data_IF_939600712281
#
_entry.id   IF_939600712281
#
_cell.length_a   1.000
_cell.length_b   1.000
_cell.length_c   1.000
_cell.angle_alpha   90.00
_cell.angle_beta   90.00
_cell.angle_gamma   90.00
#
_symmetry.space_group_name_H-M   'P 1'
#
loop_
_entity.id
_entity.type
_entity.pdbx_description
1 polymer ?
#
# COMPACT_ATOMS: atom_id res chain seq x y z
N UNK A 1 -18.31 -37.69 -0.79
CA UNK A 1 -17.44 -37.26 0.16
C UNK A 1 -16.99 -36.05 0.07
N UNK A 2 -17.44 -35.17 1.15
CA UNK A 2 -16.94 -33.71 1.48
C UNK A 2 -15.46 -33.25 1.06
N UNK A 3 -15.30 -32.24 0.80
CA UNK A 3 -14.35 -31.50 0.98
C UNK A 3 -14.36 -30.91 1.99
N UNK A 4 -13.61 -31.53 3.29
CA UNK A 4 -13.01 -30.68 4.37
C UNK A 4 -12.03 -29.79 3.54
N UNK A 5 -12.26 -28.64 2.93
CA UNK A 5 -11.78 -27.84 2.72
C UNK A 5 -10.03 -27.87 3.25
N UNK A 6 -8.78 -28.27 2.13
CA UNK A 6 -7.55 -28.80 2.50
C UNK A 6 -7.03 -27.44 2.63
N UNK A 7 -5.92 -27.61 3.47
CA UNK A 7 -5.11 -26.01 3.81
C UNK A 7 -4.52 -25.31 2.08
N UNK A 8 -4.61 -23.98 2.18
CA UNK A 8 -4.00 -23.89 1.31
C UNK A 8 -2.36 -23.91 1.10
N UNK A 9 -2.17 -24.53 -0.03
CA UNK A 9 -0.56 -24.72 -0.32
C UNK A 9 0.49 -23.38 -0.20
N UNK A 10 1.46 -23.62 0.15
CA UNK A 10 2.18 -22.42 0.35
C UNK A 10 2.19 -21.56 -1.08
N UNK A 11 2.85 -21.60 -2.30
CA UNK A 11 2.14 -21.36 -3.60
C UNK A 11 1.18 -20.49 -3.59
N UNK A 12 0.14 -20.74 -2.94
CA UNK A 12 -1.27 -19.92 -3.09
C UNK A 12 -1.10 -18.68 -1.89
N UNK A 13 -0.96 -18.88 -0.92
CA UNK A 13 -0.16 -18.59 0.10
C UNK A 13 0.22 -17.32 -0.41
N UNK A 14 1.24 -17.79 -1.02
CA UNK A 14 2.81 -16.83 -1.36
C UNK A 14 1.75 -15.79 -2.91
N UNK A 15 1.12 -16.28 -3.60
CA UNK A 15 0.19 -15.61 -4.49
C UNK A 15 -0.40 -14.53 -4.27
N UNK A 16 -0.90 -15.26 -2.87
CA UNK A 16 -1.97 -14.64 -2.27
C UNK A 16 -1.50 -13.14 -1.38
N UNK A 17 -0.48 -13.31 -1.22
CA UNK A 17 0.37 -12.53 -0.31
C UNK A 17 0.77 -11.36 -1.38
N UNK A 18 1.33 -11.78 -2.73
CA UNK A 18 2.10 -10.85 -3.26
C UNK A 18 0.80 -10.07 -4.46
N UNK A 19 -0.56 -10.74 -4.48
CA UNK A 19 -1.13 -10.21 -5.01
C UNK A 19 -1.33 -8.58 -5.06
N UNK A 20 -1.79 -7.48 -6.21
CA UNK A 20 -2.23 -6.51 -5.60
C UNK A 20 -3.51 -5.97 -6.22
N UNK A 21 -4.69 -5.70 -5.80
CA UNK A 21 -5.16 -4.67 -6.55
C UNK A 21 -5.60 -3.18 -6.11
N UNK A 22 -5.38 -2.75 -7.47
CA UNK A 22 -5.08 -0.85 -7.25
C UNK A 22 -6.31 -0.25 -7.86
N UNK A 23 -7.68 -0.69 -8.05
CA UNK A 23 -8.61 -0.72 -8.28
C UNK A 23 -9.16 0.76 -6.86
N UNK A 24 -8.74 0.59 -5.55
CA UNK A 24 -8.62 1.62 -4.26
C UNK A 24 -8.08 2.61 -4.75
N UNK A 25 -6.67 2.86 -5.17
CA UNK A 25 -5.77 3.81 -5.29
C UNK A 25 -6.54 4.89 -5.13
N UNK A 26 -7.55 5.23 -6.08
CA UNK A 26 -8.24 6.39 -5.76
C UNK A 26 -8.46 7.01 -4.91
N UNK A 27 -8.73 6.45 -4.27
CA UNK A 27 -9.12 6.44 -2.83
C UNK A 27 -8.12 7.41 -1.77
N UNK A 28 -6.98 6.78 -1.74
CA UNK A 28 -6.12 7.41 -1.12
C UNK A 28 -5.30 8.17 -1.96
N UNK A 29 -4.59 9.86 -1.27
CA UNK A 29 -4.20 10.51 -1.41
C UNK A 29 -2.91 10.28 -0.86
N UNK A 30 -1.60 9.53 -1.86
CA UNK A 30 -0.35 9.67 -1.93
C UNK A 30 0.79 10.75 -1.76
N UNK A 31 1.50 10.82 -0.59
CA UNK A 31 2.19 11.92 -0.54
C UNK A 31 3.43 11.91 -1.66
N UNK A 32 4.34 13.19 -2.42
CA UNK A 32 4.81 13.52 -3.17
C UNK A 32 6.41 12.77 -2.74
N UNK A 33 6.97 11.88 -2.87
CA UNK A 33 8.05 11.18 -2.65
C UNK A 33 8.45 10.48 -3.59
N UNK A 34 9.86 10.98 -3.68
CA UNK A 34 11.01 9.96 -4.67
C UNK A 34 12.12 9.74 -3.99
N UNK A 35 12.22 8.25 -3.19
CA UNK A 35 13.21 7.75 -2.53
C UNK A 35 14.11 7.62 -3.17
N UNK A 36 14.13 7.09 -4.57
CA UNK A 36 15.56 6.97 -5.33
C UNK A 36 16.27 7.80 -5.42
N UNK A 37 16.15 9.29 -5.26
CA UNK A 37 17.14 10.44 -5.60
C UNK A 37 18.26 10.25 -4.68
N UNK A 38 18.08 9.79 -3.17
CA UNK A 38 19.43 9.73 -2.37
C UNK A 38 20.52 8.48 -3.39
N UNK A 39 19.91 7.65 -4.15
CA UNK A 39 20.77 6.70 -4.57
C UNK A 39 21.48 6.98 -5.77
N UNK A 40 20.86 8.42 -6.28
CA UNK A 40 21.57 9.09 -7.41
C UNK A 40 22.57 9.42 -7.12
N UNK A 41 24.00 9.80 -7.55
CA UNK A 41 25.27 10.43 -7.16
C UNK A 41 26.14 10.39 -8.45
N UNK A 42 27.17 11.45 -8.60
CA UNK A 42 28.18 11.62 -9.82
C UNK A 42 29.43 10.79 -9.87
N UNK A 43 28.97 9.33 -9.18
CA UNK A 43 29.80 8.34 -9.64
C UNK A 43 30.19 8.47 -10.98
N UNK A 44 31.35 7.73 -11.47
CA UNK A 44 30.91 7.13 -12.92
C UNK A 44 30.46 5.62 -13.01
N UNK A 45 30.03 5.12 -14.23
CA UNK A 45 29.55 3.80 -14.34
C UNK A 45 30.43 3.04 -14.52
N UNK A 46 30.61 1.98 -14.14
CA UNK A 46 32.06 0.78 -14.06
C UNK A 46 31.08 -0.40 -14.69
N UNK A 47 30.22 -0.83 -14.66
CA UNK A 47 29.12 -2.22 -15.08
C UNK A 47 27.92 -1.91 -16.16
N UNK A 48 27.70 -2.95 -16.70
CA UNK A 48 26.27 -2.87 -17.85
C UNK A 48 25.12 -2.82 -16.84
N UNK A 49 25.25 -3.36 -15.62
CA UNK A 49 24.34 -3.73 -14.66
C UNK A 49 24.21 -1.56 -13.94
N UNK A 50 24.90 -1.21 -13.78
CA UNK A 50 24.74 0.76 -13.05
C UNK A 50 24.45 0.99 -14.57
N UNK A 51 24.41 0.72 -15.78
CA UNK A 51 23.96 1.87 -16.79
C UNK A 51 22.71 1.31 -17.41
N UNK A 52 21.93 -0.31 -17.07
CA UNK A 52 20.58 -0.32 -16.94
C UNK A 52 20.01 0.55 -16.00
N UNK A 53 20.42 0.44 -14.72
CA UNK A 53 19.43 1.46 -13.88
C UNK A 53 19.67 2.12 -13.70
N UNK A 54 20.93 3.08 -13.98
CA UNK A 54 20.57 4.53 -14.78
C UNK A 54 19.66 4.54 -15.70
N UNK A 55 19.54 3.79 -16.84
CA UNK A 55 18.89 3.74 -18.11
C UNK A 55 17.14 3.79 -17.42
N UNK A 56 17.40 3.05 -16.54
CA UNK A 56 15.78 3.17 -15.92
C UNK A 56 15.48 4.25 -14.94
N UNK A 57 16.47 4.80 -14.25
CA UNK A 57 16.04 6.21 -13.21
C UNK A 57 15.83 7.19 -14.50
N UNK A 58 16.66 7.17 -15.35
CA UNK A 58 15.68 8.33 -16.12
C UNK A 58 14.58 8.15 -16.94
N UNK A 59 14.00 7.02 -17.19
CA UNK A 59 12.32 7.11 -17.25
C UNK A 59 11.94 7.42 -16.20
N UNK A 60 12.15 7.12 -15.03
CA UNK A 60 11.38 7.07 -13.91
C UNK A 60 11.40 8.89 -13.33
N UNK A 61 12.42 9.54 -13.52
CA UNK A 61 12.43 10.69 -13.62
C UNK A 61 11.87 11.82 -14.53
N UNK A 62 12.07 11.46 -15.83
CA UNK A 62 10.88 11.79 -16.90
C UNK A 62 9.81 11.87 -16.17
N UNK A 63 8.87 10.92 -15.97
CA UNK A 63 7.28 10.47 -15.78
C UNK A 63 7.45 11.35 -14.22
N UNK A 64 8.17 10.71 -13.23
CA UNK A 64 7.98 11.65 -11.83
C UNK A 64 7.80 12.72 -11.95
N UNK A 65 8.36 14.03 -12.65
CA UNK A 65 8.82 14.90 -13.21
C UNK A 65 7.51 15.70 -13.96
N UNK A 66 6.75 15.11 -14.70
CA UNK A 66 5.96 15.36 -15.54
C UNK A 66 4.58 15.21 -14.60
N UNK A 67 4.54 14.07 -13.87
CA UNK A 67 3.47 13.94 -13.08
C UNK A 67 3.52 14.78 -11.59
N UNK A 68 4.62 14.92 -11.20
CA UNK A 68 4.66 16.40 -10.23
C UNK A 68 4.46 17.79 -10.71
N UNK A 69 4.86 17.88 -11.80
CA UNK A 69 4.28 19.47 -12.51
C UNK A 69 2.79 19.43 -12.57
N UNK A 70 2.26 18.24 -13.48
CA UNK A 70 0.82 18.14 -13.75
C UNK A 70 0.00 18.65 -12.02
N UNK A 71 0.71 17.86 -11.11
CA UNK A 71 0.08 18.24 -9.87
C UNK A 71 0.21 19.44 -9.16
N UNK A 72 1.55 20.31 -9.36
CA UNK A 72 1.39 21.67 -8.79
C UNK A 72 0.49 22.48 -9.21
N UNK A 73 0.05 22.08 -11.09
CA UNK A 73 -0.81 22.71 -11.59
C UNK A 73 -2.18 22.99 -11.14
N UNK A 74 -2.64 21.45 -11.15
CA UNK A 74 -3.60 21.26 -10.86
C UNK A 74 -3.99 21.86 -9.28
N UNK A 75 -3.07 21.34 -8.08
CA UNK A 75 -3.32 22.02 -6.79
C UNK A 75 -3.04 23.95 -6.63
N UNK A 76 -2.81 24.48 -7.91
CA UNK A 76 -2.65 26.07 -7.96
C UNK A 76 -3.78 26.59 -8.57
N UNK A 77 -4.31 25.98 -9.44
CA UNK A 77 -5.59 26.19 -10.13
C UNK A 77 -6.90 25.72 -9.44
N UNK A 78 -7.25 24.92 -8.97
CA UNK A 78 -7.87 24.91 -7.40
C UNK A 78 -7.81 24.93 -6.28
N UNK A 79 -7.87 25.79 -5.79
CA UNK A 79 -7.10 26.06 -4.46
C UNK A 79 -7.82 24.68 -3.52
N UNK A 80 -7.31 24.03 -2.65
CA UNK A 80 -8.26 23.04 -1.34
C UNK A 80 -9.15 23.76 -0.80
N UNK A 81 -10.40 23.46 -0.94
CA UNK A 81 -11.19 23.79 0.11
C UNK A 81 -11.28 23.30 1.59
N UNK A 82 -12.02 23.73 2.35
CA UNK A 82 -11.60 23.39 3.64
C UNK A 82 -13.07 22.14 3.92
N UNK A 83 -12.73 21.16 3.78
CA UNK A 83 -13.78 20.24 3.63
C UNK A 83 -14.02 19.16 4.67
N UNK A 84 -13.43 19.75 5.75
CA UNK A 84 -13.06 18.59 6.97
C UNK A 84 -12.49 17.85 7.04
N UNK A 85 -12.36 16.87 8.14
CA UNK A 85 -11.74 15.85 8.32
C UNK A 85 -12.78 14.51 7.32
N UNK A 86 -11.42 14.04 7.43
CA UNK A 86 -11.91 12.49 6.42
C UNK A 86 -11.14 11.55 7.16
N UNK A 87 -11.51 10.12 6.67
CA UNK A 87 -11.02 9.19 7.28
C UNK A 87 -11.02 7.45 5.77
N UNK A 88 -10.23 7.44 5.15
CA UNK A 88 -10.31 6.35 4.52
C UNK A 88 -9.30 5.04 5.35
N UNK A 89 -10.27 3.96 5.11
CA UNK A 89 -10.21 2.53 5.45
C UNK A 89 -9.98 1.63 4.12
N UNK A 90 -9.56 0.72 4.14
CA UNK A 90 -9.51 -0.48 3.14
C UNK A 90 -8.81 -1.68 4.09
N UNK A 91 -10.10 -2.59 3.72
CA UNK A 91 -9.41 -4.26 4.26
C UNK A 91 -9.30 -4.85 3.06
N UNK A 92 -7.92 -4.80 2.81
CA UNK A 92 -7.63 -5.84 1.38
C UNK A 92 -7.24 -7.44 1.60
N UNK A 93 -6.97 -8.10 2.67
CA UNK A 93 -6.99 -9.52 3.00
C UNK A 93 -6.72 -9.89 4.10
N UNK A 94 -6.44 -11.17 4.35
CA UNK A 94 -6.18 -12.02 5.59
C UNK A 94 -5.55 -12.86 5.31
N UNK A 95 -4.61 -13.88 6.13
CA UNK A 95 -3.72 -14.75 5.66
C UNK A 95 -4.19 -15.30 7.38
N UNK A 96 -3.50 -16.70 7.40
CA UNK A 96 -3.41 -17.83 8.55
C UNK A 96 -4.74 -17.44 9.52
N UNK A 97 -5.60 -17.33 9.14
CA UNK A 97 -7.11 -17.54 9.36
C UNK A 97 -7.91 -18.75 9.69
N UNK A 98 -7.01 -19.45 10.49
CA UNK A 98 -7.23 -21.27 10.69
C UNK A 98 -8.39 -21.09 11.54
N UNK A 99 -9.78 -21.26 11.61
CA UNK A 99 -10.77 -21.18 12.37
C UNK A 99 -10.67 -22.86 13.42
N UNK A 100 -10.62 -22.61 14.55
CA UNK A 100 -10.97 -23.82 15.58
C UNK A 100 -12.22 -24.20 15.93
N UNK A 101 -12.80 -24.93 14.48
CA UNK A 101 -14.17 -25.54 14.42
C UNK A 101 -13.93 -26.92 13.94
N UNK A 102 -15.55 -27.09 13.89
CA UNK A 102 -15.78 -28.70 13.46
C UNK A 102 -15.61 -28.25 11.86
N UNK A 103 -15.10 -28.92 11.05
CA UNK A 103 -14.63 -28.85 9.70
C UNK A 103 -16.27 -28.68 9.26
N UNK A 104 -17.50 -29.25 9.45
CA UNK A 104 -18.76 -29.56 8.57
C UNK A 104 -19.44 -27.94 9.25
N UNK A 105 -19.21 -26.78 9.97
CA UNK A 105 -19.51 -25.76 10.24
C UNK A 105 -19.67 -24.94 8.53
N UNK A 106 -18.28 -25.10 7.76
CA UNK A 106 -17.94 -24.25 6.84
C UNK A 106 -17.75 -22.60 6.73
N UNK A 107 -17.26 -21.92 7.84
CA UNK A 107 -16.90 -20.75 8.32
C UNK A 107 -16.71 -19.86 7.21
N UNK A 108 -17.09 -18.71 7.54
CA UNK A 108 -16.97 -17.89 6.66
C UNK A 108 -16.27 -17.04 7.50
N UNK A 109 -15.46 -15.62 6.98
CA UNK A 109 -14.50 -14.74 7.43
C UNK A 109 -15.30 -13.54 7.05
N UNK A 110 -15.07 -12.42 7.98
CA UNK A 110 -15.63 -11.11 7.46
C UNK A 110 -14.97 -10.07 8.68
N UNK A 111 -14.76 -8.63 8.52
CA UNK A 111 -13.91 -8.37 9.60
C UNK A 111 -14.79 -7.22 9.87
N UNK A 112 -15.77 -6.32 11.17
CA UNK A 112 -15.93 -5.44 11.70
C UNK A 112 -14.70 -4.36 11.77
N UNK A 113 -15.20 -3.60 11.23
CA UNK A 113 -14.27 -2.10 11.78
C UNK A 113 -14.71 -1.08 12.35
N UNK A 114 -14.23 -0.65 13.45
CA UNK A 114 -14.86 -0.07 14.49
C UNK A 114 -14.18 1.15 15.12
N UNK A 115 -14.44 2.53 14.97
CA UNK A 115 -13.74 4.47 15.50
C UNK A 115 -14.26 4.10 16.82
N UNK A 116 -12.89 3.82 17.78
CA UNK A 116 -13.47 4.18 18.97
C UNK A 116 -13.07 6.12 19.61
N UNK A 117 -13.65 6.59 20.30
CA UNK A 117 -14.94 6.21 21.21
C UNK A 117 -16.48 6.34 20.39
N UNK A 118 -16.04 7.17 19.12
CA UNK A 118 -17.32 7.13 18.37
C UNK A 118 -18.27 6.56 17.59
N UNK A 119 -18.12 5.03 18.12
CA UNK A 119 -18.46 3.73 17.82
C UNK A 119 -19.24 3.67 16.72
N UNK A 120 -18.75 4.49 15.49
CA UNK A 120 -19.04 4.39 14.13
C UNK A 120 -18.58 3.03 13.51
N UNK A 121 -19.03 1.85 13.14
CA UNK A 121 -18.80 0.81 12.33
C UNK A 121 -19.02 0.57 11.04
N UNK A 122 -17.97 -0.22 10.24
CA UNK A 122 -18.12 -0.50 9.22
C UNK A 122 -18.14 -2.64 9.08
N UNK A 123 -18.39 -2.82 8.19
CA UNK A 123 -18.53 -4.08 8.06
C UNK A 123 -18.20 -4.88 6.87
N UNK A 124 -17.13 -5.54 6.20
CA UNK A 124 -16.88 -6.22 5.00
C UNK A 124 -17.85 -7.04 5.22
N UNK A 125 -17.63 -7.66 3.30
CA UNK A 125 -18.92 -9.13 2.77
C UNK A 125 -17.86 -10.26 3.40
N UNK A 126 -18.63 -11.48 3.28
CA UNK A 126 -18.39 -12.45 4.33
C UNK A 126 -17.32 -13.48 2.75
N UNK A 127 -16.12 -14.03 3.02
CA UNK A 127 -14.93 -14.50 2.43
C UNK A 127 -14.55 -15.79 2.91
N UNK A 128 -13.66 -16.28 2.07
CA UNK A 128 -13.27 -17.94 1.93
C UNK A 128 -12.60 -17.67 3.55
N UNK A 129 -12.44 -18.99 4.40
CA UNK A 129 -11.22 -19.04 5.73
C UNK A 129 -10.06 -18.97 4.91
N UNK A 130 -8.78 -19.04 5.83
CA UNK A 130 -7.44 -18.94 5.52
C UNK A 130 -6.72 -17.95 4.88
N UNK A 131 -6.98 -17.25 3.36
CA UNK A 131 -6.88 -16.81 2.64
C UNK A 131 -7.59 -15.74 2.07
N UNK A 132 -8.52 -15.17 2.88
CA UNK A 132 -10.00 -14.28 2.49
C UNK A 132 -8.98 -13.30 2.14
N UNK A 133 -9.45 -12.70 0.59
CA UNK A 133 -9.69 -11.00 -0.06
C UNK A 133 -11.07 -10.49 0.25
N UNK A 134 -10.79 -9.12 0.46
CA UNK A 134 -12.28 -7.99 0.49
C UNK A 134 -11.77 -7.35 -0.43
N UNK A 135 -11.13 -6.23 -0.67
CA UNK A 135 -10.42 -4.89 -1.21
C UNK A 135 -11.55 -4.07 -1.03
N UNK A 136 -12.41 -3.98 0.40
CA UNK A 136 -13.24 -3.32 0.82
C UNK A 136 -12.39 -1.36 1.31
N UNK A 137 -13.44 -1.15 0.97
CA UNK A 137 -13.28 0.74 1.41
C UNK A 137 -14.20 1.64 2.07
N UNK A 138 -13.67 1.82 3.35
CA UNK A 138 -14.61 2.31 3.95
C UNK A 138 -14.09 4.15 4.44
N UNK A 139 -15.38 4.80 4.18
CA UNK A 139 -14.98 6.01 4.26
C UNK A 139 -16.04 7.13 5.16
N UNK A 140 -15.23 8.07 6.03
CA UNK A 140 -16.22 8.90 6.86
C UNK A 140 -15.90 10.03 7.08
N UNK A 141 -17.05 10.71 7.04
CA UNK A 141 -16.24 12.28 7.15
C UNK A 141 -16.77 12.38 8.88
N UNK A 142 -16.37 12.42 9.89
CA UNK A 142 -16.59 12.48 11.42
C UNK A 142 -15.50 13.65 11.73
N UNK A 143 -15.75 14.01 12.51
CA UNK A 143 -14.96 15.08 13.74
C UNK A 143 -14.03 14.09 14.21
N UNK A 144 -13.47 13.39 13.78
CA UNK A 144 -12.17 12.53 14.26
C UNK A 144 -11.15 13.40 15.63
N UNK A 145 -11.21 14.22 15.77
CA UNK A 145 -10.65 14.90 16.97
C UNK A 145 -10.61 14.33 18.33
N UNK A 146 -11.52 13.44 18.76
CA UNK A 146 -12.00 12.73 19.50
C UNK A 146 -11.77 10.96 19.48
N UNK A 147 -11.48 10.96 18.44
CA UNK A 147 -10.84 9.65 18.13
C UNK A 147 -9.60 8.93 18.18
N UNK A 148 -9.58 7.78 18.82
CA UNK A 148 -8.66 7.16 19.70
C UNK A 148 -8.31 5.77 18.86
N UNK A 149 -8.12 5.23 18.41
CA UNK A 149 -8.29 4.12 17.56
C UNK A 149 -9.17 3.54 16.96
N UNK A 150 -8.92 2.82 15.79
CA UNK A 150 -9.76 1.72 15.04
C UNK A 150 -9.46 0.28 15.32
N UNK A 151 -10.57 0.10 15.74
CA UNK A 151 -10.12 -2.12 15.83
C UNK A 151 -10.90 -2.33 14.59
N UNK A 152 -10.25 -3.47 14.53
CA UNK A 152 -10.73 -4.42 13.43
C UNK A 152 -10.94 -5.48 13.97
N UNK A 153 -11.91 -6.11 14.59
CA UNK A 153 -12.35 -7.92 14.50
C UNK A 153 -13.21 -8.71 13.77
N UNK A 154 -12.00 -9.55 13.46
CA UNK A 154 -12.22 -10.76 12.37
C UNK A 154 -13.21 -11.53 13.21
N UNK A 155 -14.36 -11.51 12.37
CA UNK A 155 -16.03 -12.99 12.76
C UNK A 155 -15.72 -14.10 11.72
N UNK A 156 -15.71 -14.93 12.33
CA UNK A 156 -16.43 -16.21 11.59
C UNK A 156 -18.14 -16.44 11.67
N UNK A 157 -18.24 -16.29 10.42
CA UNK A 157 -19.40 -16.94 10.35
C UNK A 157 -19.63 -18.20 10.16
N UNK A 158 -20.85 -18.81 10.96
CA UNK A 158 -20.90 -20.56 10.87
C UNK A 158 -22.15 -20.74 10.62
N UNK A 159 -22.34 -21.65 10.07
CA UNK A 159 -23.81 -22.28 9.42
C UNK A 159 -24.45 -22.34 10.91
N UNK A 160 -23.89 -23.23 12.24
CA UNK A 160 -24.83 -23.57 12.81
C UNK A 160 -24.26 -22.79 14.18
N UNK A 161 -25.15 -21.55 14.82
CA UNK A 161 -25.18 -20.80 16.30
C UNK A 161 -24.88 -19.44 15.68
N UNK A 162 -24.12 -18.54 16.60
CA UNK A 162 -23.68 -17.04 16.47
C UNK A 162 -22.31 -17.09 15.82
N UNK A 163 -22.29 -15.75 15.32
CA UNK A 163 -20.72 -15.76 14.83
C UNK A 163 -19.50 -15.32 15.94
N UNK A 164 -18.56 -15.86 15.72
CA UNK A 164 -17.43 -15.87 17.01
C UNK A 164 -16.48 -14.98 16.39
N UNK A 165 -16.20 -14.38 17.41
CA UNK A 165 -14.98 -13.67 17.42
C UNK A 165 -13.65 -14.16 17.34
N UNK A 166 -13.00 -14.19 16.26
CA UNK A 166 -11.47 -15.09 16.26
C UNK A 166 -10.40 -14.38 16.83
N UNK A 167 -10.58 -13.21 16.30
CA UNK A 167 -9.49 -11.87 17.24
C UNK A 167 -9.40 -10.25 16.51
N UNK A 168 -8.46 -9.45 17.24
CA UNK A 168 -9.09 -8.42 16.98
C UNK A 168 -7.31 -7.52 15.79
N UNK A 169 -7.35 -6.43 15.56
CA UNK A 169 -6.35 -5.76 15.34
C UNK A 169 -6.33 -4.46 15.54
N UNK A 170 -5.74 -3.53 16.45
CA UNK A 170 -6.14 -2.23 16.63
C UNK A 170 -4.86 -0.90 16.13
N UNK A 171 -5.31 -0.26 16.21
CA UNK A 171 -4.52 0.53 14.91
C UNK A 171 -4.75 2.03 15.89
N UNK A 172 -3.57 2.71 16.45
CA UNK A 172 -3.70 4.12 17.04
C UNK A 172 -4.18 4.74 16.14
N UNK A 173 -5.09 5.88 17.11
CA UNK A 173 -5.32 6.92 15.77
C UNK A 173 -3.99 7.72 15.60
N UNK A 174 -3.01 7.85 16.69
CA UNK A 174 -1.86 9.01 16.82
C UNK A 174 -0.90 8.44 15.54
N UNK A 175 -0.82 7.14 14.63
CA UNK A 175 -0.25 6.56 13.45
C UNK A 175 -1.05 7.07 12.32
N UNK A 176 -2.26 7.74 12.30
CA UNK A 176 -2.94 8.60 11.18
C UNK A 176 -2.14 9.81 11.22
N UNK A 177 -2.19 10.44 12.37
CA UNK A 177 -1.87 12.25 12.26
C UNK A 177 -0.99 13.17 11.33
N UNK A 178 0.53 12.22 11.05
CA UNK A 178 1.11 12.91 9.48
C UNK A 178 0.03 13.09 8.18
N UNK A 179 -1.01 12.18 7.86
CA UNK A 179 -1.89 12.39 7.18
C UNK A 179 -1.40 11.35 5.89
N UNK A 180 -0.42 10.45 6.35
CA UNK A 180 0.52 9.08 5.63
C UNK A 180 -0.66 8.70 4.75
N UNK A 181 -0.79 7.18 4.42
CA UNK A 181 -1.42 6.56 3.73
C UNK A 181 -0.70 5.59 4.71
N UNK A 182 -1.13 4.83 5.89
CA UNK A 182 -0.49 3.68 6.62
C UNK A 182 -0.84 2.37 5.76
N UNK A 183 -0.23 1.71 5.43
CA UNK A 183 -0.25 -0.07 4.96
C UNK A 183 0.32 -0.38 5.60
N UNK A 184 -0.06 -1.73 5.66
CA UNK A 184 0.86 -2.90 6.48
C UNK A 184 -0.09 -4.34 6.46
N UNK A 185 0.66 -5.93 7.23
CA UNK A 185 0.12 -6.53 7.28
C UNK A 185 0.07 -6.15 8.97
N UNK A 186 -0.94 -6.48 9.73
CA UNK A 186 -0.93 -6.38 11.23
C UNK A 186 -1.52 -7.67 11.74
N UNK A 187 -0.71 -8.09 12.94
CA UNK A 187 -1.14 -9.89 13.43
C UNK A 187 -2.41 -9.45 14.29
N UNK A 188 -3.15 -10.23 13.85
CA UNK A 188 -4.47 -10.25 14.79
C UNK A 188 -3.89 -11.23 15.84
N UNK A 189 -4.24 -10.36 17.35
CA UNK A 189 -4.24 -10.70 18.31
C UNK A 189 -5.58 -11.29 19.07
N UNK A 190 -5.37 -12.32 19.71
CA UNK A 190 -6.52 -13.38 20.05
C UNK A 190 -6.47 -13.78 21.58
N UNK A 191 -6.83 -14.48 22.39
CA UNK A 191 -7.00 -14.30 24.31
C UNK A 191 -6.76 -16.37 23.94
N UNK A 192 -7.25 -16.50 22.61
CA UNK A 192 -6.97 -17.98 22.20
C UNK A 192 -5.80 -18.72 21.46
N UNK A 193 -4.65 -19.67 22.10
CA UNK A 193 -3.81 -19.22 21.32
C UNK A 193 -4.52 -20.20 19.77
N UNK A 194 -3.91 -19.39 18.90
CA UNK A 194 -4.08 -19.68 17.10
C UNK A 194 -2.94 -20.61 16.57
N UNK A 195 -3.15 -21.49 15.68
CA UNK A 195 -2.08 -22.16 14.57
C UNK A 195 -1.50 -20.70 14.06
N UNK A 196 -0.16 -20.73 13.01
CA UNK A 196 0.05 -19.90 12.58
C UNK A 196 -0.11 -18.55 12.78
N UNK A 197 0.23 -17.44 12.40
CA UNK A 197 0.23 -16.14 12.17
C UNK A 197 -0.57 -15.23 11.59
N UNK A 198 -1.63 -15.15 11.95
CA UNK A 198 -2.97 -14.64 11.70
C UNK A 198 -2.73 -13.13 11.35
N UNK A 199 -2.92 -12.60 10.54
CA UNK A 199 -2.43 -11.16 10.08
C UNK A 199 -3.54 -10.52 8.77
N UNK A 200 -3.62 -9.82 9.00
CA UNK A 200 -4.57 -8.47 8.13
C UNK A 200 -3.83 -7.60 7.17
N UNK A 201 -4.20 -7.43 6.22
CA UNK A 201 -3.45 -6.67 5.12
C UNK A 201 -4.28 -4.79 5.24
N UNK A 202 -3.96 -4.29 5.44
CA UNK A 202 -4.90 -3.19 6.08
C UNK A 202 -4.30 -1.87 5.60
N UNK A 203 -4.87 -0.57 4.91
CA UNK A 203 -4.41 0.39 4.60
C UNK A 203 -4.97 1.50 5.09
N UNK A 204 -4.66 2.28 5.82
CA UNK A 204 -5.63 4.09 5.99
C UNK A 204 -5.23 4.94 5.88
N UNK A 205 -5.78 5.77 5.55
CA UNK A 205 -5.12 7.18 5.70
C UNK A 205 -6.59 7.98 6.53
N UNK A 206 -6.05 9.03 6.98
CA UNK A 206 -6.68 9.97 8.29
C UNK A 206 -6.09 11.41 7.92
N UNK A 207 -7.19 12.10 6.99
CA UNK A 207 -6.38 13.86 6.17
C UNK A 207 -7.65 14.61 7.83
N UNK A 208 -6.95 15.27 8.46
CA UNK A 208 -7.74 16.03 9.69
C UNK A 208 -7.87 17.32 8.98
N UNK A 209 -7.59 17.89 7.97
CA UNK A 209 -7.55 18.92 7.18
C UNK A 209 -6.99 19.02 5.78
N UNK A 210 -7.81 19.10 4.57
CA UNK A 210 -7.28 18.91 3.68
C UNK A 210 -6.49 19.73 2.73
N UNK A 211 -6.94 21.20 3.45
CA UNK A 211 -6.22 22.51 2.92
C UNK A 211 -4.56 22.38 2.95
N UNK A 212 -4.57 21.85 4.29
CA UNK A 212 -3.12 21.77 5.16
C UNK A 212 -2.16 20.85 4.77
N UNK A 213 -2.72 19.23 4.36
CA UNK A 213 -2.35 18.16 3.45
C UNK A 213 -2.27 18.68 2.51
N UNK A 214 -2.77 19.07 2.21
CA UNK A 214 -2.75 19.63 -0.09
C UNK A 214 -1.46 20.83 -0.44
N UNK A 215 -1.44 21.69 1.16
CA UNK A 215 0.00 22.78 0.92
C UNK A 215 0.86 22.14 1.30
N UNK A 216 0.99 21.56 2.11
CA UNK A 216 2.40 20.24 2.22
C UNK A 216 2.97 19.41 1.01
N UNK A 217 1.74 18.82 0.14
CA UNK A 217 2.15 18.35 -0.77
C UNK A 217 2.39 18.78 -1.66
N UNK A 218 1.57 20.21 -2.14
CA UNK A 218 2.77 21.04 -2.91
C UNK A 218 4.20 21.44 -2.52
N UNK A 219 4.36 22.21 -1.31
CA UNK A 219 5.40 22.41 -0.94
C UNK A 219 5.99 20.86 -1.44
N UNK A 220 5.85 19.75 -1.02
CA UNK A 220 6.85 18.60 -1.56
C UNK A 220 7.08 18.48 -2.97
N UNK A 221 5.99 18.98 -4.08
CA UNK A 221 5.99 18.86 -5.14
C UNK A 221 7.22 20.33 -5.43
N UNK A 222 7.31 21.11 -4.99
CA UNK A 222 8.12 22.01 -5.60
C UNK A 222 9.20 21.83 -5.15
N UNK A 223 9.56 21.32 -3.73
CA UNK A 223 10.86 20.75 -3.58
C UNK A 223 11.45 19.77 -4.60
N UNK A 224 10.97 18.67 -4.59
CA UNK A 224 11.61 17.45 -5.28
C UNK A 224 11.63 18.08 -7.01
N UNK A 225 10.88 18.58 -7.52
CA UNK A 225 11.03 18.26 -9.09
C UNK A 225 12.31 19.36 -9.18
N UNK A 226 12.99 20.43 -8.72
CA UNK A 226 14.24 20.98 -8.78
C UNK A 226 15.23 19.93 -8.52
N UNK A 227 14.93 18.79 -8.00
CA UNK A 227 15.30 18.02 -7.22
C UNK A 227 15.65 16.56 -8.09
N UNK A 228 15.21 16.41 -8.64
CA UNK A 228 14.61 15.46 -9.80
C UNK A 228 15.42 15.77 -11.07
N UNK A 229 14.89 17.17 -10.93
CA UNK A 229 15.45 17.69 -12.78
C UNK A 229 17.27 17.68 -12.72
N UNK A 230 17.24 18.10 -11.29
CA UNK A 230 18.99 17.93 -11.26
C UNK A 230 19.71 16.68 -11.73
N UNK A 231 19.33 15.28 -10.83
CA UNK A 231 19.15 14.06 -10.86
C UNK A 231 19.46 13.05 -12.28
N UNK A 232 18.15 14.06 -13.15
CA UNK A 232 17.94 13.76 -14.80
C UNK A 232 19.46 14.32 -15.22
N UNK A 233 19.29 15.29 -14.99
CA UNK A 233 20.96 15.55 -15.72
C UNK A 233 22.36 15.07 -15.44
N UNK A 234 22.09 14.79 -13.99
CA UNK A 234 23.58 13.68 -13.71
C UNK A 234 23.11 12.52 -14.16
N UNK A 235 22.40 11.78 -14.00
CA UNK A 235 21.55 10.58 -14.73
C UNK A 235 22.41 10.38 -16.17
N UNK A 236 21.52 11.40 -17.16
CA UNK A 236 22.03 11.69 -18.66
C UNK A 236 23.37 12.19 -18.77
N UNK A 237 24.00 12.56 -18.06
CA UNK A 237 25.65 12.97 -18.11
C UNK A 237 25.88 12.08 -17.89
N UNK A 238 26.03 10.80 -16.90
CA UNK A 238 26.66 9.88 -16.84
C UNK A 238 26.03 8.61 -18.28
N UNK A 239 25.48 8.64 -18.52
CA UNK A 239 25.12 7.92 -19.74
C UNK A 239 25.92 8.68 -21.06
N UNK A 240 26.10 9.54 -20.94
CA UNK A 240 26.62 10.22 -22.47
C UNK A 240 28.39 10.06 -21.99
N UNK A 241 28.60 9.70 -21.38
CA UNK A 241 30.22 9.70 -20.82
C UNK A 241 30.46 8.22 -20.52
N UNK A 242 29.60 7.22 -20.25
CA UNK A 242 29.90 5.53 -20.70
C UNK A 242 30.24 5.75 -22.33
N UNK A 243 29.24 6.46 -22.92
CA UNK A 243 29.08 6.10 -24.81
C UNK A 243 30.54 6.50 -25.34
N UNK A 244 31.26 7.53 -24.67
CA UNK A 244 32.26 7.62 -24.75
C UNK A 244 33.45 7.30 -24.47
N UNK A 245 33.36 6.43 -23.52
CA UNK A 245 34.55 5.43 -23.18
C UNK A 245 34.22 3.90 -23.75
N UNK A 246 33.02 3.28 -23.43
CA UNK A 246 32.84 1.62 -23.73
C UNK A 246 32.61 1.77 -25.30
N UNK A 247 32.56 2.56 -26.19
CA UNK A 247 32.14 2.24 -27.33
C UNK A 247 30.41 1.75 -27.89
N UNK A 248 30.86 1.84 -29.14
CA UNK A 248 29.00 1.01 -29.58
C UNK A 248 29.02 -0.53 -29.20
N UNK A 249 30.57 -0.91 -29.30
CA UNK A 249 30.81 -2.25 -29.07
C UNK A 249 30.81 -3.23 -28.01
N UNK A 250 30.56 -2.09 -26.63
CA UNK A 250 30.63 -2.77 -25.04
C UNK A 250 28.76 -2.89 -25.25
N UNK A 251 28.19 -2.74 -26.08
CA UNK A 251 26.76 -3.28 -26.16
C UNK A 251 26.75 -4.92 -26.70
N UNK A 252 26.79 -5.87 -25.35
CA UNK A 252 27.01 -7.24 -26.18
C UNK A 252 26.04 -7.63 -26.82
N UNK A 253 25.97 -7.71 -27.96
CA UNK A 253 25.17 -8.70 -28.56
C UNK A 253 24.23 -9.72 -27.69
N UNK A 254 23.49 -9.56 -27.54
CA UNK A 254 22.65 -10.36 -27.42
C UNK A 254 22.03 -10.95 -28.24
N UNK A 255 22.79 -11.38 -29.09
CA UNK A 255 22.21 -12.32 -30.49
C UNK A 255 23.09 -13.70 -30.17
N UNK A 256 22.79 -15.03 -30.41
CA UNK A 256 23.48 -16.45 -30.74
C UNK A 256 24.16 -16.78 -29.34
N UNK A 257 22.95 -17.82 -29.34
CA UNK A 257 22.31 -19.29 -30.31
C UNK A 257 21.65 -20.12 -29.65
N UNK A 258 20.90 -20.82 -30.51
CA UNK A 258 20.35 -22.14 -30.46
C UNK A 258 19.26 -22.08 -29.84
N UNK A 259 18.02 -22.62 -30.69
CA UNK A 259 17.78 -23.36 -31.61
C UNK A 259 17.09 -23.36 -32.60
#
# INVERSE_FOLDING_TARGET
MGDCASRPKEEEVNSHIKYKDNKNDKYFIPLVDMPYLKDINNNPITTADEQDQITQYVKLLEIDIKKTEAKIKELRSDPPKNSGSRIVIEIQKGKDIIPDILCFQDAKVYVIVEIQPLKTKFQTKVSKKFIPSWFEVFKANLPLSQAQKIIFTVMLDVKLGSPIEFGKVEIDFKDLQNQDTLVGWYDIKSNQKREGNPSLLIRAQYIYDDYVFQQNNLKRCEEFVPKARNALNICRYKLEKVEEIIGPEGRGDVYENQY
#
